data_IF_330048001967
#
_entry.id   IF_330048001967
#
_cell.length_a   1.000
_cell.length_b   1.000
_cell.length_c   1.000
_cell.angle_alpha   90.00
_cell.angle_beta   90.00
_cell.angle_gamma   90.00
#
_symmetry.space_group_name_H-M   'P 1'
#
loop_
_entity.id
_entity.type
_entity.pdbx_description
1 polymer ?
#
# COMPACT_ATOMS: atom_id res chain seq x y z
N UNK A 1 14.82 -12.71 -57.52
CA UNK A 1 13.58 -12.90 -57.22
C UNK A 1 14.33 -13.91 -55.60
N UNK A 2 14.47 -14.46 -55.54
CA UNK A 2 15.18 -15.39 -54.41
C UNK A 2 15.38 -14.66 -53.14
N UNK A 3 16.53 -13.62 -53.34
CA UNK A 3 17.06 -12.65 -52.34
C UNK A 3 16.00 -11.93 -51.82
N UNK A 4 15.37 -11.04 -52.74
CA UNK A 4 14.52 -10.12 -52.26
C UNK A 4 13.07 -11.16 -51.19
N UNK A 5 13.09 -12.01 -51.83
CA UNK A 5 11.79 -12.90 -51.13
C UNK A 5 12.40 -13.36 -49.65
N UNK A 6 13.53 -13.81 -49.32
CA UNK A 6 14.25 -14.25 -47.97
C UNK A 6 14.40 -12.75 -47.61
N UNK A 7 15.01 -11.21 -47.80
CA UNK A 7 14.86 -10.03 -47.08
C UNK A 7 13.22 -10.32 -46.80
N UNK A 8 12.24 -9.85 -47.88
CA UNK A 8 10.71 -9.79 -47.12
C UNK A 8 10.49 -10.64 -46.20
N UNK A 9 11.22 -12.10 -46.03
CA UNK A 9 10.86 -13.00 -45.12
C UNK A 9 11.27 -12.34 -43.48
N UNK A 10 12.37 -12.26 -43.64
CA UNK A 10 12.95 -11.51 -42.72
C UNK A 10 12.58 -10.41 -41.88
N UNK A 11 12.50 -9.61 -42.82
CA UNK A 11 11.89 -8.41 -42.08
C UNK A 11 10.16 -8.62 -41.47
N UNK A 12 9.40 -9.08 -42.25
CA UNK A 12 8.11 -9.57 -41.30
C UNK A 12 8.36 -10.25 -39.94
N UNK A 13 9.26 -11.22 -40.19
CA UNK A 13 9.59 -12.12 -38.74
C UNK A 13 10.01 -11.07 -38.10
N UNK A 14 11.13 -9.77 -38.34
CA UNK A 14 11.28 -9.17 -37.62
C UNK A 14 10.66 -7.83 -37.14
N UNK A 15 9.67 -7.67 -37.78
CA UNK A 15 8.44 -6.89 -37.45
C UNK A 15 7.67 -7.48 -36.56
N UNK A 16 7.20 -8.95 -36.64
CA UNK A 16 6.25 -9.66 -35.93
C UNK A 16 6.91 -9.79 -34.46
N UNK A 17 8.52 -10.11 -34.37
CA UNK A 17 8.94 -10.28 -32.93
C UNK A 17 9.04 -8.81 -32.38
N UNK A 18 9.55 -7.48 -32.44
CA UNK A 18 8.74 -6.12 -32.50
C UNK A 18 7.63 -6.18 -32.02
N UNK A 19 6.56 -6.49 -32.62
CA UNK A 19 5.33 -5.98 -32.03
C UNK A 19 4.58 -6.82 -31.07
N UNK A 20 4.90 -8.36 -30.71
CA UNK A 20 5.28 -8.79 -29.80
C UNK A 20 5.84 -8.82 -28.67
N UNK A 21 7.06 -8.57 -28.88
CA UNK A 21 7.81 -7.79 -27.92
C UNK A 21 7.62 -6.08 -27.28
N UNK A 22 6.88 -5.78 -28.12
CA UNK A 22 6.12 -4.26 -27.72
C UNK A 22 4.91 -4.43 -26.74
N UNK A 23 3.99 -5.41 -27.41
CA UNK A 23 2.94 -6.10 -26.66
C UNK A 23 3.05 -6.76 -24.96
N UNK A 24 4.05 -7.31 -25.20
CA UNK A 24 4.50 -7.88 -24.11
C UNK A 24 5.34 -6.76 -23.17
N UNK A 25 5.94 -6.15 -23.27
CA UNK A 25 6.19 -4.78 -22.65
C UNK A 25 5.12 -3.67 -22.12
N UNK A 26 4.14 -3.68 -22.97
CA UNK A 26 2.76 -3.61 -22.36
C UNK A 26 2.27 -3.56 -21.52
N UNK A 27 1.86 -4.57 -21.37
CA UNK A 27 1.44 -5.71 -20.07
C UNK A 27 2.34 -5.37 -18.77
N UNK A 28 3.31 -5.78 -19.26
CA UNK A 28 4.15 -5.98 -18.02
C UNK A 28 4.36 -4.10 -17.60
N UNK A 29 4.52 -3.25 -17.96
CA UNK A 29 4.44 -2.07 -17.46
C UNK A 29 3.00 -1.59 -17.04
N UNK A 30 1.91 -2.06 -17.62
CA UNK A 30 0.47 -1.81 -17.32
C UNK A 30 0.21 -2.81 -15.93
N UNK A 31 0.63 -3.98 -15.67
CA UNK A 31 0.28 -4.95 -14.28
C UNK A 31 1.09 -4.17 -13.68
N UNK A 32 2.75 -3.70 -13.18
CA UNK A 32 3.50 -3.26 -12.21
C UNK A 32 2.46 -1.89 -12.29
N UNK A 33 2.32 -0.81 -12.88
CA UNK A 33 1.75 0.37 -12.70
C UNK A 33 0.22 0.29 -11.72
N UNK A 34 -0.43 -1.06 -11.96
CA UNK A 34 -1.58 -0.78 -11.37
C UNK A 34 -1.54 -1.61 -10.55
N UNK A 35 -0.37 -2.53 -10.09
CA UNK A 35 -0.55 -3.54 -8.89
C UNK A 35 -0.57 -2.82 -7.70
N UNK A 36 -1.56 -3.38 -6.85
CA UNK A 36 -1.63 -2.67 -5.48
C UNK A 36 -2.19 -3.95 -4.69
N UNK A 37 -1.15 -3.74 -3.88
CA UNK A 37 -0.98 -4.78 -2.36
C UNK A 37 -1.58 -4.51 -1.10
N UNK A 38 -2.56 -5.29 -0.88
CA UNK A 38 -2.80 -4.92 0.79
C UNK A 38 -1.84 -4.88 1.91
N UNK A 39 -1.32 -4.14 2.25
CA UNK A 39 -0.46 -3.89 3.40
C UNK A 39 -0.87 -3.41 4.96
N UNK A 40 -2.21 -3.18 5.29
CA UNK A 40 -2.95 -2.57 6.36
C UNK A 40 -4.52 -3.06 6.74
N UNK A 41 -5.54 -3.24 7.30
CA UNK A 41 -6.55 -3.27 7.60
C UNK A 41 -6.31 -2.78 9.06
N UNK A 42 -7.83 -2.29 9.07
CA UNK A 42 -8.10 -2.09 10.63
C UNK A 42 -10.16 -1.88 10.63
N UNK A 43 -10.05 -1.96 11.46
CA UNK A 43 -11.48 -1.27 12.57
C UNK A 43 -11.65 -1.00 13.46
N UNK A 44 -12.62 -0.43 14.06
CA UNK A 44 -12.89 0.74 14.92
C UNK A 44 -13.95 0.26 15.77
N UNK A 45 -13.70 0.20 16.88
CA UNK A 45 -14.34 -0.19 18.34
C UNK A 45 -15.24 1.15 18.90
N UNK A 46 -16.09 1.58 19.32
CA UNK A 46 -16.45 3.12 19.98
C UNK A 46 -16.11 2.78 21.40
N UNK A 47 -15.87 3.70 22.30
CA UNK A 47 -15.42 3.73 23.68
C UNK A 47 -16.13 4.81 24.04
N UNK A 48 -15.95 6.13 23.55
CA UNK A 48 -17.05 7.32 24.08
C UNK A 48 -16.69 8.27 23.03
N UNK A 49 -17.72 9.78 23.58
CA UNK A 49 -17.91 10.04 21.88
C UNK A 49 -16.35 10.56 21.20
N UNK A 50 -16.46 10.41 19.96
CA UNK A 50 -15.28 10.62 19.49
C UNK A 50 -13.76 9.85 19.75
N UNK A 51 -14.04 8.48 20.59
CA UNK A 51 -12.99 7.62 21.53
C UNK A 51 -13.30 6.37 20.73
N UNK A 52 -12.45 5.85 20.06
CA UNK A 52 -12.30 4.97 19.13
C UNK A 52 -11.31 3.66 20.36
N UNK A 53 -11.37 2.46 20.05
CA UNK A 53 -10.28 1.01 19.80
C UNK A 53 -9.63 0.99 18.31
N UNK A 54 -8.93 1.32 17.60
CA UNK A 54 -8.38 1.22 15.94
C UNK A 54 -7.54 -0.06 16.70
N UNK A 55 -8.41 -1.46 15.47
CA UNK A 55 -7.54 -2.70 15.81
C UNK A 55 -6.69 -2.80 14.43
N UNK A 56 -5.60 -2.90 14.46
CA UNK A 56 -4.87 -2.65 12.95
C UNK A 56 -4.07 -4.17 12.81
N UNK A 57 -3.96 -4.80 11.77
CA UNK A 57 -3.38 -6.04 11.25
C UNK A 57 -2.61 -5.95 10.37
N UNK A 58 -1.60 -6.06 10.32
CA UNK A 58 -0.51 -6.16 8.42
C UNK A 58 -0.06 -7.42 8.68
N UNK A 59 -0.14 -8.44 7.22
CA UNK A 59 0.29 -9.24 6.84
C UNK A 59 1.81 -9.58 6.62
N UNK A 60 2.17 -8.42 6.22
CA UNK A 60 4.15 -8.23 6.22
C UNK A 60 5.08 -7.44 7.25
N UNK A 61 4.10 -6.21 8.17
CA UNK A 61 4.78 -5.70 8.96
C UNK A 61 4.62 -5.99 10.64
N UNK A 62 5.23 -5.55 11.31
CA UNK A 62 4.49 -6.09 13.17
C UNK A 62 3.96 -5.01 13.62
N UNK A 63 2.94 -4.50 12.78
CA UNK A 63 2.32 -3.55 13.67
C UNK A 63 0.94 -4.19 13.92
N UNK A 64 0.76 -5.15 14.01
CA UNK A 64 -0.40 -5.93 14.72
C UNK A 64 -0.33 -5.47 16.52
N UNK A 65 -1.57 -4.76 16.28
CA UNK A 65 -1.65 -3.74 17.77
C UNK A 65 -3.32 -3.24 17.50
N UNK A 66 -3.59 -2.86 19.08
CA UNK A 66 -4.25 -2.22 19.18
C UNK A 66 -4.41 -1.03 19.88
N UNK A 67 -4.52 0.44 19.03
CA UNK A 67 -4.43 1.60 19.25
C UNK A 67 -5.86 2.43 19.68
N UNK A 68 -5.42 3.61 20.70
CA UNK A 68 -6.51 4.52 20.80
C UNK A 68 -6.51 5.77 20.09
N UNK A 69 -7.53 5.96 19.57
CA UNK A 69 -7.74 7.12 18.77
C UNK A 69 -9.32 7.60 18.93
N UNK A 70 -8.27 9.02 18.66
CA UNK A 70 -9.17 10.64 19.12
C UNK A 70 -9.49 10.86 17.64
N UNK A 71 -11.20 11.48 17.77
CA UNK A 71 -11.72 12.14 16.33
C UNK A 71 -12.32 11.18 16.13
N UNK A 72 -13.08 12.37 14.52
CA UNK A 72 -13.71 11.69 13.88
C UNK A 72 -12.93 10.79 12.43
N UNK A 73 -11.44 11.33 11.96
CA UNK A 73 -10.90 10.78 11.44
C UNK A 73 -10.13 9.79 11.89
N UNK A 74 -9.44 8.50 11.23
CA UNK A 74 -8.11 7.90 10.62
C UNK A 74 -7.38 8.50 9.74
N UNK A 75 -5.66 8.81 10.43
CA UNK A 75 -4.57 8.69 9.25
C UNK A 75 -3.68 7.77 9.36
N UNK A 76 -3.44 7.16 8.54
CA UNK A 76 -2.36 6.38 8.36
C UNK A 76 -0.79 6.79 7.42
N UNK A 77 0.30 6.69 7.67
CA UNK A 77 1.17 7.71 7.27
C UNK A 77 2.64 6.23 6.71
N UNK A 78 3.12 6.21 5.30
CA UNK A 78 4.33 5.38 4.92
C UNK A 78 5.37 6.22 4.69
N UNK A 79 6.49 5.94 4.64
CA UNK A 79 7.66 6.42 4.11
C UNK A 79 7.86 5.62 2.47
N UNK A 80 7.63 6.27 1.56
CA UNK A 80 8.35 5.87 0.28
C UNK A 80 9.56 5.60 -0.44
N UNK A 81 10.18 5.03 -1.03
CA UNK A 81 11.41 4.72 -1.94
C UNK A 81 11.08 4.42 -3.15
N UNK A 82 10.79 5.82 -4.17
CA UNK A 82 10.77 5.16 -5.66
C UNK A 82 12.15 5.13 -6.25
N UNK A 83 12.26 3.76 -7.19
CA UNK A 83 13.20 3.22 -7.47
C UNK A 83 13.30 4.47 -9.06
N UNK A 84 14.69 4.31 -9.75
CA UNK A 84 14.47 4.75 -11.33
C UNK A 84 13.57 3.72 -12.34
N UNK A 85 12.97 3.96 -13.43
CA UNK A 85 11.87 3.44 -13.74
C UNK A 85 13.23 2.00 -14.77
N UNK A 86 14.22 2.29 -14.96
CA UNK A 86 15.54 0.66 -14.94
C UNK A 86 15.28 0.16 -14.32
N UNK A 87 14.90 0.09 -13.00
CA UNK A 87 15.16 -0.77 -11.93
C UNK A 87 14.37 -1.46 -11.74
N UNK A 88 12.65 -0.73 -11.96
CA UNK A 88 11.85 -1.85 -11.72
C UNK A 88 11.71 -2.71 -12.84
N UNK A 89 12.25 -2.38 -14.38
CA UNK A 89 12.58 -3.28 -15.38
C UNK A 89 13.37 -4.45 -14.49
N UNK A 90 14.53 -3.88 -13.78
CA UNK A 90 15.65 -5.38 -13.98
C UNK A 90 14.49 -6.31 -12.19
N UNK A 91 13.23 -6.13 -12.20
CA UNK A 91 12.39 -6.46 -10.99
C UNK A 91 12.55 -5.70 -9.20
N UNK A 92 13.42 -4.82 -9.50
CA UNK A 92 13.34 -4.18 -8.37
C UNK A 92 11.87 -3.14 -7.98
N UNK A 93 11.09 -3.57 -7.17
CA UNK A 93 9.83 -3.13 -6.54
C UNK A 93 10.07 -1.59 -5.97
N UNK A 94 9.22 -0.97 -5.53
CA UNK A 94 9.62 0.21 -4.89
C UNK A 94 9.04 0.32 -3.40
N UNK A 95 10.05 0.14 -2.42
CA UNK A 95 9.86 -0.09 -1.17
C UNK A 95 9.24 1.04 -0.38
N UNK A 96 8.32 0.52 0.80
CA UNK A 96 7.59 1.21 1.61
C UNK A 96 8.26 1.11 3.44
N UNK A 97 7.78 2.03 3.93
CA UNK A 97 7.76 1.80 5.44
C UNK A 97 6.67 2.30 6.11
N UNK A 98 5.58 1.62 6.82
CA UNK A 98 4.34 2.56 7.62
C UNK A 98 5.18 3.30 8.86
N UNK A 99 5.24 4.40 9.27
CA UNK A 99 5.82 5.09 9.98
C UNK A 99 5.15 5.84 11.33
N UNK A 100 3.62 5.85 10.62
CA UNK A 100 2.77 6.36 11.67
C UNK A 100 1.49 6.41 11.75
N UNK A 101 0.49 6.20 12.54
CA UNK A 101 -0.70 6.13 12.80
C UNK A 101 -1.59 6.80 14.08
N UNK A 102 -2.18 7.67 13.51
CA UNK A 102 -2.85 8.55 14.59
C UNK A 102 -4.72 8.54 14.49
N UNK A 103 -5.28 9.81 15.29
CA UNK A 103 -6.52 9.93 14.66
C UNK A 103 -6.48 11.45 14.57
N UNK A 104 -7.49 12.01 13.65
CA UNK A 104 -7.93 13.42 13.29
C UNK A 104 -9.15 13.68 13.70
N UNK A 105 -9.34 14.95 13.41
CA UNK A 105 -10.29 15.65 13.29
C UNK A 105 -10.38 16.37 12.01
N UNK A 106 -11.57 16.26 11.73
CA UNK A 106 -11.95 17.04 10.49
C UNK A 106 -11.99 18.17 10.83
N UNK A 107 -12.82 18.78 11.81
CA UNK A 107 -12.53 20.00 12.05
C UNK A 107 -11.07 20.71 12.46
N UNK A 108 -10.74 21.71 12.13
CA UNK A 108 -9.90 22.32 12.55
C UNK A 108 -9.15 22.99 13.76
N UNK A 109 -10.23 23.94 13.97
CA UNK A 109 -10.33 23.95 15.77
C UNK A 109 -9.88 23.25 16.78
N UNK A 110 -10.94 22.19 16.32
CA UNK A 110 -10.75 20.57 17.52
C UNK A 110 -9.46 20.18 16.99
N UNK A 111 -8.89 19.31 15.63
CA UNK A 111 -7.81 19.29 15.39
C UNK A 111 -6.43 20.24 16.37
N UNK A 112 -6.56 21.38 16.65
CA UNK A 112 -5.45 22.11 17.16
C UNK A 112 -5.70 22.12 18.90
N UNK A 113 -7.04 21.78 19.42
CA UNK A 113 -7.62 22.26 20.72
C UNK A 113 -7.70 20.50 21.12
N UNK A 114 -7.91 19.75 20.69
CA UNK A 114 -8.62 18.33 21.47
C UNK A 114 -7.08 17.53 21.10
N UNK A 115 -7.64 16.21 22.81
CA UNK A 115 -6.55 15.20 22.50
C UNK A 115 -6.32 14.73 21.43
N UNK A 116 -4.78 14.31 20.92
CA UNK A 116 -4.47 13.49 19.74
C UNK A 116 -3.43 12.68 20.41
N UNK A 117 -3.37 11.21 19.78
CA UNK A 117 -1.92 10.25 20.16
C UNK A 117 -2.06 9.86 18.82
N UNK A 118 -0.48 9.94 18.62
CA UNK A 118 0.01 9.19 17.61
C UNK A 118 1.13 8.04 18.04
N UNK A 119 1.18 7.60 17.21
CA UNK A 119 2.05 5.83 17.14
C UNK A 119 2.70 5.94 16.57
N UNK A 120 3.96 5.57 16.19
CA UNK A 120 4.96 5.35 15.54
C UNK A 120 4.70 3.48 14.99
N UNK A 121 5.05 3.20 13.71
CA UNK A 121 4.97 2.05 13.49
C UNK A 121 6.19 1.57 12.57
N UNK A 122 6.38 0.12 13.10
CA UNK A 122 7.62 -0.30 12.26
C UNK A 122 9.05 0.48 12.83
N UNK A 123 8.94 0.36 14.34
CA UNK A 123 10.13 0.90 15.02
C UNK A 123 11.29 -0.06 14.95
N UNK A 124 10.86 -1.56 14.78
CA UNK A 124 12.07 -2.55 14.70
C UNK A 124 12.13 -3.24 13.68
N UNK A 125 13.44 -3.19 12.78
CA UNK A 125 13.45 -4.18 11.98
C UNK A 125 13.03 -4.01 10.43
N UNK A 126 12.18 -2.69 10.07
CA UNK A 126 11.67 -2.23 8.60
C UNK A 126 13.24 -1.81 8.46
N UNK A 127 13.43 -2.00 6.65
CA UNK A 127 14.62 -2.22 5.93
C UNK A 127 14.70 -0.59 5.96
N UNK A 128 16.20 -0.33 6.42
CA UNK A 128 16.51 1.29 6.48
C UNK A 128 16.77 1.27 5.02
N UNK A 129 15.79 2.48 4.43
CA UNK A 129 15.63 3.22 3.66
C UNK A 129 17.12 3.83 3.36
N UNK A 130 17.49 4.49 4.39
CA UNK A 130 18.98 5.09 4.30
C UNK A 130 19.97 4.19 4.21
N UNK A 131 20.07 3.00 4.20
CA UNK A 131 21.42 2.38 3.77
C UNK A 131 21.51 2.28 2.42
N UNK A 132 20.04 2.06 1.75
CA UNK A 132 20.24 2.03 0.41
C UNK A 132 20.49 3.09 -0.56
N UNK A 133 19.85 4.56 0.45
CA UNK A 133 20.66 5.71 -0.31
C UNK A 133 22.08 5.98 -0.01
N UNK A 134 22.78 5.24 0.69
CA UNK A 134 23.76 6.07 1.16
C UNK A 134 25.06 4.46 -0.14
N UNK A 135 24.15 3.80 -0.77
CA UNK A 135 24.99 2.36 -1.30
C UNK A 135 24.85 2.58 -2.68
N UNK A 136 23.65 3.24 -3.38
CA UNK A 136 23.01 2.87 -4.52
C UNK A 136 22.72 4.36 -5.52
N UNK A 137 22.69 5.65 -5.07
CA UNK A 137 22.20 6.88 -4.98
C UNK A 137 21.58 7.03 -6.65
N UNK A 138 22.19 6.36 -7.54
CA UNK A 138 21.52 6.36 -8.82
C UNK A 138 21.11 4.96 -9.32
N UNK A 139 20.52 4.84 -8.33
CA UNK A 139 18.76 4.02 -8.53
C UNK A 139 18.20 4.27 -7.89
N UNK A 140 18.05 5.73 -7.16
CA UNK A 140 16.84 6.27 -6.61
C UNK A 140 16.42 7.45 -7.62
N UNK A 141 14.60 7.62 -7.73
CA UNK A 141 13.86 8.55 -8.55
C UNK A 141 13.69 9.79 -6.98
N UNK A 142 13.04 9.13 -6.08
CA UNK A 142 12.67 9.63 -4.99
C UNK A 142 11.96 9.78 -3.61
N UNK A 143 12.19 10.26 -2.83
CA UNK A 143 11.75 9.73 -1.54
C UNK A 143 10.42 10.61 -1.12
N UNK A 144 9.83 10.24 -0.72
CA UNK A 144 8.26 10.98 -0.27
C UNK A 144 7.59 10.28 0.91
N UNK A 145 6.86 10.92 1.05
CA UNK A 145 5.69 10.80 2.21
C UNK A 145 4.21 10.32 1.89
N UNK A 146 3.86 9.20 1.93
CA UNK A 146 2.26 9.30 1.40
C UNK A 146 1.65 8.99 2.57
N UNK A 147 -0.15 9.31 2.71
CA UNK A 147 -0.81 9.75 3.87
C UNK A 147 -2.07 9.47 2.90
N UNK A 148 -3.02 8.56 3.93
CA UNK A 148 -3.83 8.30 3.64
C UNK A 148 -5.10 8.50 4.93
N UNK A 149 -6.22 8.86 5.05
CA UNK A 149 -7.01 9.03 5.80
C UNK A 149 -8.31 9.22 4.97
N UNK A 150 -9.55 8.70 6.48
CA UNK A 150 -10.89 8.61 5.88
C UNK A 150 -11.55 8.44 7.50
N UNK A 151 -13.27 8.88 7.51
CA UNK A 151 -14.00 9.12 8.47
C UNK A 151 -13.68 7.99 9.05
N UNK A 152 -14.08 8.05 10.36
CA UNK A 152 -14.43 6.61 11.17
C UNK A 152 -15.46 6.38 10.95
N UNK A 153 -15.86 4.84 10.71
CA UNK A 153 -17.27 4.09 10.40
C UNK A 153 -17.08 3.06 11.63
N UNK A 154 -17.83 2.50 12.38
CA UNK A 154 -17.83 1.64 13.43
C UNK A 154 -18.74 0.08 12.44
N UNK A 155 -19.05 0.07 11.50
CA UNK A 155 -19.57 -0.80 10.33
C UNK A 155 -18.82 -1.13 9.24
N UNK A 156 -17.46 -0.78 9.41
CA UNK A 156 -16.53 -0.85 7.74
C UNK A 156 -15.45 -1.76 8.61
N UNK A 157 -14.90 -2.40 7.96
CA UNK A 157 -13.32 -2.91 7.88
C UNK A 157 -12.51 -1.96 6.92
N UNK A 158 -11.52 -1.38 6.69
CA UNK A 158 -10.87 -0.53 5.84
C UNK A 158 -9.14 -1.35 5.78
N UNK A 159 -9.47 -1.44 4.07
CA UNK A 159 -7.77 -2.33 3.93
C UNK A 159 -7.31 -1.38 3.24
N UNK A 160 -5.84 -1.01 3.55
CA UNK A 160 -5.13 -0.09 3.15
C UNK A 160 -3.81 -0.55 2.27
N UNK A 161 -3.93 -0.27 1.13
CA UNK A 161 -3.09 -0.87 -0.32
C UNK A 161 -1.69 -0.18 -0.34
N UNK A 162 -0.81 -0.38 -0.74
CA UNK A 162 -0.08 0.15 -1.44
C UNK A 162 0.64 -0.12 -2.90
N UNK A 163 0.64 1.14 -3.64
CA UNK A 163 0.47 1.09 -4.73
C UNK A 163 1.68 2.11 -5.27
N UNK A 164 2.27 2.08 -6.29
CA UNK A 164 3.10 2.63 -7.08
C UNK A 164 3.42 3.88 -6.75
N UNK A 165 2.45 4.93 -5.96
CA UNK A 165 2.05 6.41 -6.34
C UNK A 165 1.93 6.30 -5.01
N UNK A 166 1.70 5.59 -3.57
CA UNK A 166 1.44 6.18 -2.60
C UNK A 166 0.58 4.74 -1.72
N UNK A 167 -0.37 5.03 -0.67
CA UNK A 167 -1.71 4.38 -0.12
C UNK A 167 -2.34 4.97 -0.43
N UNK A 168 -3.40 3.63 -0.57
CA UNK A 168 -4.92 3.87 -1.03
C UNK A 168 -5.59 3.09 0.35
N UNK A 169 -6.57 3.89 0.52
CA UNK A 169 -7.60 2.92 1.08
C UNK A 169 -9.44 2.78 0.79
N UNK A 170 -9.37 1.46 1.16
CA UNK A 170 -10.75 1.06 0.79
C UNK A 170 -11.73 0.71 1.91
N UNK A 171 -13.25 0.76 1.77
CA UNK A 171 -13.85 0.53 3.08
C UNK A 171 -14.93 -1.07 2.47
N UNK A 172 -15.07 -2.18 3.52
CA UNK A 172 -15.88 -3.05 3.11
C UNK A 172 -16.82 -3.27 4.60
N UNK A 173 -18.20 -3.19 4.04
CA UNK A 173 -18.62 -3.47 5.51
C UNK A 173 -18.35 -5.05 6.45
N UNK A 174 -18.42 -4.44 7.70
CA UNK A 174 -18.27 -5.42 8.70
C UNK A 174 -18.78 -6.57 8.38
N UNK A 175 -18.46 -7.79 8.69
CA UNK A 175 -18.94 -8.93 8.38
C UNK A 175 -19.73 -9.11 9.63
N UNK A 176 -20.87 -9.37 9.72
CA UNK A 176 -21.65 -9.78 10.57
C UNK A 176 -21.13 -11.01 11.32
N UNK A 177 -21.22 -11.06 12.38
CA UNK A 177 -21.08 -12.04 13.39
C UNK A 177 -21.75 -13.11 13.33
N UNK A 178 -21.11 -14.27 12.06
CA UNK A 178 -21.65 -15.34 11.74
C UNK A 178 -21.01 -16.17 13.70
N UNK A 179 -21.97 -16.73 14.00
CA UNK A 179 -21.84 -17.57 14.92
C UNK A 179 -20.83 -18.15 16.41
N UNK A 180 -20.45 -17.73 16.75
CA UNK A 180 -19.42 -18.18 18.08
C UNK A 180 -18.00 -18.38 17.85
N UNK A 181 -17.05 -18.01 17.70
CA UNK A 181 -15.71 -17.82 17.88
C UNK A 181 -14.76 -18.32 16.64
N UNK A 182 -15.26 -17.05 15.59
CA UNK A 182 -14.12 -16.28 14.29
C UNK A 182 -13.91 -14.95 14.84
N UNK A 183 -12.72 -15.15 15.37
CA UNK A 183 -12.44 -13.65 15.70
C UNK A 183 -12.26 -12.85 14.43
N UNK A 184 -12.70 -11.35 14.54
CA UNK A 184 -13.11 -10.43 13.05
C UNK A 184 -11.28 -10.70 12.62
N UNK A 185 -9.85 -10.14 13.82
CA UNK A 185 -8.96 -10.33 13.27
C UNK A 185 -8.08 -11.41 12.15
N UNK A 186 -8.96 -12.91 12.67
CA UNK A 186 -8.78 -14.14 11.62
C UNK A 186 -9.10 -14.30 10.35
N UNK A 187 -10.69 -13.48 10.18
CA UNK A 187 -11.30 -14.00 9.35
C UNK A 187 -10.62 -12.21 8.58
N UNK A 188 -10.14 -11.30 8.80
CA UNK A 188 -9.89 -9.82 8.23
C UNK A 188 -8.11 -10.50 7.73
N UNK A 189 -7.63 -11.30 8.46
CA UNK A 189 -6.28 -11.93 7.79
C UNK A 189 -6.65 -13.09 6.92
N UNK A 190 -7.64 -13.70 6.91
CA UNK A 190 -7.58 -14.72 5.54
C UNK A 190 -7.89 -13.98 4.60
N UNK A 191 -8.73 -12.89 4.58
CA UNK A 191 -8.53 -12.00 3.17
C UNK A 191 -7.67 -11.34 2.52
N UNK A 192 -6.19 -11.00 3.52
CA UNK A 192 -5.47 -10.28 3.45
C UNK A 192 -4.35 -11.33 2.57
N UNK A 193 -4.52 -12.82 2.83
CA UNK A 193 -3.54 -13.90 2.82
C UNK A 193 -4.20 -14.88 2.42
N UNK A 194 -4.35 -14.71 0.80
CA UNK A 194 -4.62 -16.11 -0.08
C UNK A 194 -3.96 -15.72 -1.43
N UNK A 195 -2.77 -16.32 -1.65
CA UNK A 195 -1.28 -16.30 -2.82
C UNK A 195 -1.22 -15.34 -3.10
#
# INVERSE_FOLDING_TARGET
MFRLIKVSVLSIALLTVALAGSIALTVLTYTRLTDEKPIASLYFEPVADEEFIAHLSSPHTDVDGTYKVYGDQWRIDAAFMKLQPWANILGMDARYKLVRFEGRYSDIERENTQPHIAYELGSDGGFDLGYLLVNLPFLMDAQYGSSTFTDISEDAVYTVYRTQFGLLVRSEPKPEPIGEKASVLGKVRSWIGED
#
